data_IF_614795805814
#
_entry.id   IF_614795805814
#
_cell.length_a   1.000
_cell.length_b   1.000
_cell.length_c   1.000
_cell.angle_alpha   90.00
_cell.angle_beta   90.00
_cell.angle_gamma   90.00
#
_symmetry.space_group_name_H-M   'P 1'
#
loop_
_entity.id
_entity.type
_entity.pdbx_description
1 polymer ?
#
# COMPACT_ATOMS: atom_id res chain seq x y z
N UNK A 1 18.66 -15.80 2.69
CA UNK A 1 18.04 -16.22 4.43
C UNK A 1 16.94 -14.68 4.62
N UNK A 2 17.67 -13.71 4.38
CA UNK A 2 17.20 -12.40 4.53
C UNK A 2 15.81 -12.15 4.20
N UNK A 3 15.68 -12.63 2.71
CA UNK A 3 14.46 -12.50 1.31
C UNK A 3 13.39 -13.47 1.77
N UNK A 4 13.52 -14.32 1.94
CA UNK A 4 12.99 -15.51 2.33
C UNK A 4 12.33 -15.67 3.83
N UNK A 5 12.75 -14.94 4.83
CA UNK A 5 12.34 -14.57 6.37
C UNK A 5 11.46 -13.27 5.70
N UNK A 6 11.14 -12.09 4.84
CA UNK A 6 11.07 -10.90 4.78
C UNK A 6 9.54 -11.78 3.52
N UNK A 7 9.78 -12.77 2.87
CA UNK A 7 8.48 -13.30 2.27
C UNK A 7 7.77 -14.26 3.41
N UNK A 8 8.25 -14.88 3.99
CA UNK A 8 7.25 -15.70 4.90
C UNK A 8 6.45 -14.69 5.87
N UNK A 9 7.08 -13.43 6.51
CA UNK A 9 6.37 -12.40 7.35
C UNK A 9 5.36 -11.72 6.64
N UNK A 10 5.71 -11.47 5.16
CA UNK A 10 4.44 -10.67 4.17
C UNK A 10 3.55 -12.34 4.14
N UNK A 11 3.82 -12.61 3.84
CA UNK A 11 2.70 -14.15 3.52
C UNK A 11 1.90 -14.53 4.48
N UNK A 12 2.42 -14.17 6.00
CA UNK A 12 1.69 -14.45 6.92
C UNK A 12 0.47 -13.41 7.76
N UNK A 13 1.18 -11.82 7.31
CA UNK A 13 0.04 -10.92 7.09
C UNK A 13 -0.65 -11.16 6.14
N UNK A 14 -0.31 -11.50 4.98
CA UNK A 14 -1.58 -11.41 4.06
C UNK A 14 -2.29 -12.97 4.70
N UNK A 15 -2.53 -13.85 5.06
CA UNK A 15 -3.19 -15.03 5.65
C UNK A 15 -4.16 -14.60 6.81
N UNK A 16 -3.40 -13.83 7.47
CA UNK A 16 -3.88 -12.64 8.78
C UNK A 16 -5.15 -11.99 8.14
N UNK A 17 -4.59 -11.04 7.21
CA UNK A 17 -5.81 -10.48 6.23
C UNK A 17 -6.89 -11.27 6.32
N UNK A 18 -6.78 -12.65 5.54
CA UNK A 18 -7.72 -13.93 4.87
C UNK A 18 -8.50 -13.80 5.92
N UNK A 19 -7.77 -14.71 6.81
CA UNK A 19 -8.94 -15.24 7.90
C UNK A 19 -9.73 -14.33 8.67
N UNK A 20 -9.32 -13.11 8.95
CA UNK A 20 -9.70 -11.73 9.48
C UNK A 20 -11.18 -11.15 8.43
N UNK A 21 -10.97 -12.01 7.08
CA UNK A 21 -12.26 -11.38 6.20
C UNK A 21 -13.49 -12.84 6.25
N UNK A 22 -13.20 -13.58 6.99
CA UNK A 22 -13.93 -14.30 7.39
C UNK A 22 -14.76 -14.26 8.68
N UNK A 23 -14.27 -13.42 9.50
CA UNK A 23 -15.52 -12.40 10.29
C UNK A 23 -16.13 -11.16 10.39
N UNK A 24 -15.66 -10.62 9.25
CA UNK A 24 -16.50 -9.74 8.75
C UNK A 24 -15.54 -8.45 8.01
N UNK A 25 -16.31 -7.26 7.28
CA UNK A 25 -15.56 -6.85 6.76
C UNK A 25 -14.46 -5.45 6.74
N UNK A 26 -14.42 -5.14 7.87
CA UNK A 26 -13.82 -4.06 8.78
C UNK A 26 -12.79 -4.59 9.00
N UNK A 27 -12.57 -5.25 9.57
CA UNK A 27 -10.58 -5.76 10.02
C UNK A 27 -9.89 -6.01 8.73
N UNK A 28 -10.45 -6.70 7.40
CA UNK A 28 -9.54 -6.87 6.39
C UNK A 28 -9.79 -5.43 5.68
N UNK A 29 -10.18 -4.02 6.22
CA UNK A 29 -10.04 -2.98 5.30
C UNK A 29 -8.90 -2.57 6.13
N UNK A 30 -8.98 -2.57 7.58
CA UNK A 30 -7.89 -2.02 8.60
C UNK A 30 -6.17 -2.65 8.39
N UNK A 31 -6.48 -3.95 8.65
CA UNK A 31 -5.58 -4.54 8.98
C UNK A 31 -4.16 -4.50 7.22
N UNK A 32 -4.86 -4.22 6.49
CA UNK A 32 -3.73 -3.48 5.23
C UNK A 32 -3.11 -2.34 5.35
N UNK A 33 -3.81 -1.41 6.43
CA UNK A 33 -2.74 -0.48 6.79
C UNK A 33 -2.25 -0.42 8.20
N UNK A 34 -1.51 -1.26 8.53
CA UNK A 34 -1.09 -2.04 9.42
C UNK A 34 0.70 -1.97 8.68
N UNK A 35 1.26 -0.49 8.87
CA UNK A 35 2.58 -0.22 8.09
C UNK A 35 3.89 -1.39 8.30
N UNK A 36 3.30 -2.24 7.54
CA UNK A 36 4.44 -3.67 7.94
C UNK A 36 5.05 -3.51 6.79
N UNK A 37 4.55 -3.32 5.39
CA UNK A 37 5.73 -3.19 4.35
C UNK A 37 6.39 -1.57 4.88
N UNK A 38 5.99 -0.59 5.39
CA UNK A 38 7.26 0.69 5.57
C UNK A 38 8.04 0.27 6.37
N UNK A 39 7.58 -0.45 7.31
CA UNK A 39 8.53 -0.94 9.05
C UNK A 39 9.25 -1.61 7.99
N UNK A 40 9.37 -2.33 6.99
CA UNK A 40 10.56 -3.56 6.25
C UNK A 40 10.94 -2.24 5.63
N UNK A 41 10.47 -1.77 4.89
CA UNK A 41 11.39 -0.73 3.88
C UNK A 41 11.85 0.25 4.83
N UNK A 42 11.83 1.30 5.76
CA UNK A 42 11.91 1.96 6.82
C UNK A 42 13.29 1.12 7.59
N UNK A 43 13.33 0.12 8.25
CA UNK A 43 14.51 -0.82 8.81
C UNK A 43 15.60 -0.72 7.67
N UNK A 44 14.92 -1.25 6.47
CA UNK A 44 16.13 -1.31 5.37
C UNK A 44 16.76 -0.18 4.83
N UNK A 45 16.18 1.05 4.95
CA UNK A 45 17.02 2.41 4.45
C UNK A 45 17.46 3.00 5.83
N UNK A 46 17.24 2.39 6.83
CA UNK A 46 17.86 3.36 8.32
C UNK A 46 19.49 2.06 8.36
N UNK A 47 18.92 1.00 7.84
CA UNK A 47 20.27 0.69 8.14
C UNK A 47 21.32 0.44 7.34
N UNK A 48 21.38 1.46 6.30
CA UNK A 48 22.35 1.96 5.90
C UNK A 48 23.13 3.34 6.41
N UNK A 49 22.89 3.63 7.93
CA UNK A 49 23.52 4.93 8.73
C UNK A 49 22.79 5.89 8.11
N UNK A 50 22.17 6.41 7.26
CA UNK A 50 21.96 8.04 7.01
C UNK A 50 20.48 8.18 7.04
N UNK A 51 20.26 8.93 7.98
CA UNK A 51 19.18 9.94 8.39
C UNK A 51 18.60 10.83 7.78
N UNK A 52 19.23 11.26 6.74
CA UNK A 52 18.53 11.74 5.51
C UNK A 52 17.66 11.30 4.73
N UNK A 53 18.60 9.91 4.85
CA UNK A 53 17.65 9.29 3.65
C UNK A 53 16.30 8.53 3.94
N UNK A 54 16.56 8.14 5.54
CA UNK A 54 14.96 7.86 6.18
C UNK A 54 14.12 8.74 6.41
N UNK A 55 14.67 10.07 6.19
CA UNK A 55 13.28 11.41 6.45
C UNK A 55 13.14 11.39 4.64
N UNK A 56 13.59 11.32 3.82
CA UNK A 56 12.98 10.98 2.55
C UNK A 56 11.91 9.89 2.25
N UNK A 57 12.32 8.57 3.08
CA UNK A 57 11.53 7.38 2.62
C UNK A 57 10.43 7.72 3.34
N UNK A 58 10.62 8.14 4.75
CA UNK A 58 9.36 8.94 5.31
C UNK A 58 8.34 9.70 4.62
N UNK A 59 8.74 10.65 3.67
CA UNK A 59 7.97 11.88 3.18
C UNK A 59 7.63 11.07 2.01
N UNK A 60 8.42 9.77 1.01
CA UNK A 60 7.79 9.44 0.04
C UNK A 60 6.72 8.57 0.44
N UNK A 61 6.52 7.81 1.34
CA UNK A 61 5.56 7.31 2.31
C UNK A 61 4.50 8.07 2.32
N UNK A 62 4.31 9.13 3.01
CA UNK A 62 3.19 10.28 3.35
C UNK A 62 2.60 10.34 1.79
N UNK A 63 3.19 10.88 0.84
CA UNK A 63 2.85 11.25 -0.51
C UNK A 63 2.19 10.14 -1.37
N UNK A 64 2.57 8.54 -0.86
CA UNK A 64 1.41 7.98 -0.95
C UNK A 64 0.18 7.29 -0.88
N UNK A 65 -0.03 7.99 0.70
CA UNK A 65 -1.37 8.16 0.79
C UNK A 65 -2.72 8.47 0.26
N UNK A 66 -2.74 9.47 -0.55
CA UNK A 66 -3.75 9.98 -1.17
C UNK A 66 -3.63 9.19 -2.42
N UNK A 67 -2.94 8.07 -3.09
CA UNK A 67 -3.09 8.08 -4.18
C UNK A 67 -3.68 6.37 -3.34
N UNK A 68 -3.59 5.74 -2.36
CA UNK A 68 -4.22 4.71 -1.40
C UNK A 68 -6.00 5.14 -1.34
N UNK A 69 -5.97 6.43 -1.06
CA UNK A 69 -7.55 7.23 -0.79
C UNK A 69 -8.28 6.72 -2.51
N UNK A 70 -7.55 7.28 -3.35
CA UNK A 70 -8.26 6.93 -4.92
C UNK A 70 -8.34 6.32 -5.03
N UNK A 71 -7.27 5.00 -4.56
CA UNK A 71 -7.57 3.17 -4.92
C UNK A 71 -8.95 3.28 -4.34
N UNK A 72 -9.27 2.93 -2.44
CA UNK A 72 -10.43 2.66 -1.85
C UNK A 72 -11.52 3.20 -3.06
N UNK A 73 -11.60 4.57 -2.86
CA UNK A 73 -12.90 5.37 -3.53
C UNK A 73 -12.93 4.56 -4.97
N UNK A 74 -12.06 4.42 -6.03
CA UNK A 74 -12.44 3.90 -7.00
C UNK A 74 -13.38 2.61 -6.76
N UNK A 75 -12.35 1.91 -5.86
CA UNK A 75 -13.46 0.44 -5.37
C UNK A 75 -14.70 0.64 -5.10
N UNK A 76 -14.39 1.28 -4.24
CA UNK A 76 -15.68 1.94 -3.24
C UNK A 76 -17.22 2.36 -4.88
N UNK A 77 -16.73 2.68 -5.43
CA UNK A 77 -17.95 3.35 -6.46
C UNK A 77 -17.81 2.29 -7.60
N UNK A 78 -16.90 1.19 -7.49
CA UNK A 78 -17.07 0.57 -9.08
C UNK A 78 -17.52 -0.77 -8.77
N UNK A 79 -17.80 -1.22 -7.27
CA UNK A 79 -18.20 -2.20 -6.31
C UNK A 79 -19.50 -2.12 -6.92
N UNK A 80 -20.24 -1.32 -7.09
CA UNK A 80 -22.22 -0.85 -7.34
C UNK A 80 -22.31 -1.17 -8.95
N UNK A 81 -21.17 -1.74 -10.03
CA UNK A 81 -21.72 -1.39 -11.27
C UNK A 81 -20.79 -2.48 -12.10
N UNK A 82 -20.04 -3.42 -11.17
CA UNK A 82 -19.05 -4.68 -11.88
C UNK A 82 -18.67 -5.49 -10.73
N UNK A 83 -18.20 -6.73 -11.14
CA UNK A 83 -17.71 -7.34 -10.00
C UNK A 83 -16.52 -7.32 -9.31
N UNK A 84 -16.34 -7.44 -8.15
CA UNK A 84 -15.30 -7.29 -7.20
C UNK A 84 -13.90 -7.44 -8.56
N UNK A 85 -13.62 -8.58 -9.52
CA UNK A 85 -12.11 -8.12 -9.89
C UNK A 85 -12.39 -7.21 -10.17
N UNK A 86 -12.89 -6.49 -11.14
CA UNK A 86 -13.32 -5.46 -12.20
C UNK A 86 -13.15 -4.17 -11.46
N UNK A 87 -13.77 -4.16 -9.84
CA UNK A 87 -13.52 -2.78 -8.90
C UNK A 87 -12.14 -2.80 -8.40
N UNK A 88 -11.64 -3.63 -8.25
CA UNK A 88 -10.28 -3.82 -7.98
C UNK A 88 -9.26 -3.53 -8.77
N UNK A 89 -9.43 -4.21 -9.69
CA UNK A 89 -8.26 -3.76 -11.41
C UNK A 89 -8.35 -2.03 -11.62
N UNK A 90 -9.91 -1.26 -11.46
CA UNK A 90 -9.96 -0.20 -11.99
C UNK A 90 -9.95 0.47 -10.82
N UNK A 91 -9.80 0.14 -9.67
CA UNK A 91 -8.96 0.72 -8.49
C UNK A 91 -7.41 0.88 -8.80
N UNK A 92 -6.44 -0.41 -8.84
CA UNK A 92 -5.37 -0.34 -9.07
C UNK A 92 -4.59 0.26 -10.28
N UNK A 93 -5.73 0.49 -11.46
CA UNK A 93 -5.72 1.92 -12.19
C UNK A 93 -5.34 3.37 -12.00
N UNK A 94 -6.64 3.39 -11.21
CA UNK A 94 -6.54 4.99 -10.56
C UNK A 94 -5.33 5.25 -9.46
N UNK A 95 -4.85 4.18 -8.86
CA UNK A 95 -3.77 3.92 -7.75
C UNK A 95 -2.82 4.74 -8.53
N UNK A 96 -2.38 3.80 -9.68
CA UNK A 96 -0.96 3.95 -10.52
C UNK A 96 -0.94 5.27 -11.40
N UNK A 97 -2.46 5.72 -11.58
CA UNK A 97 -2.39 7.24 -11.93
C UNK A 97 -2.30 8.08 -11.18
N UNK A 98 -2.79 8.21 -10.07
CA UNK A 98 -2.55 9.24 -8.62
C UNK A 98 -0.99 8.97 -8.41
N UNK A 99 -0.90 8.08 -8.17
CA UNK A 99 0.71 7.79 -7.74
C UNK A 99 2.18 8.59 -9.10
N UNK A 100 1.67 8.22 -10.08
CA UNK A 100 1.99 9.05 -11.48
C UNK A 100 2.26 10.38 -11.40
N UNK A 101 0.79 10.73 -11.07
CA UNK A 101 1.05 12.34 -11.09
C UNK A 101 1.97 12.51 -9.65
N UNK A 102 1.92 12.47 -8.62
CA UNK A 102 2.27 12.70 -7.61
C UNK A 102 3.98 12.64 -7.57
N UNK A 103 4.45 11.69 -8.06
CA UNK A 103 5.63 12.04 -8.41
C UNK A 103 6.41 12.00 -9.77
N UNK A 104 5.60 12.15 -10.87
CA UNK A 104 6.37 12.22 -11.49
C UNK A 104 5.77 14.02 -11.64
N UNK A 105 4.14 14.77 -11.71
CA UNK A 105 4.15 16.15 -11.91
C UNK A 105 5.04 17.45 -11.49
N UNK A 106 6.00 16.98 -10.19
CA UNK A 106 6.79 17.96 -9.80
C UNK A 106 8.13 18.13 -11.19
N UNK A 107 7.80 17.13 -12.20
CA UNK A 107 9.16 17.31 -13.02
C UNK A 107 8.86 17.80 -14.02
N UNK A 108 7.63 18.12 -14.71
CA UNK A 108 6.91 19.03 -15.75
C UNK A 108 6.26 20.08 -15.35
N UNK A 109 6.29 21.21 -13.88
CA UNK A 109 5.99 22.06 -13.42
C UNK A 109 7.40 22.96 -13.08
#
# INVERSE_FOLDING_TARGET
MDILWKGVVGGLVTALIVWASKRGNVLPGILPLAPTFAVIALLAVGAKGNSTGFREACLAGFRTIPAYLAFLGACWLFIERVDYRLAVLGGIAVWLAAALAIFLAPRYL
#
